data_IF_837292201362
#
_entry.id   IF_837292201362
#
_cell.length_a   1.000
_cell.length_b   1.000
_cell.length_c   1.000
_cell.angle_alpha   90.00
_cell.angle_beta   90.00
_cell.angle_gamma   90.00
#
_symmetry.space_group_name_H-M   'P 1'
#
loop_
_entity.id
_entity.type
_entity.pdbx_description
1 polymer ?
#
# COMPACT_ATOMS: atom_id res chain seq x y z
N UNK A 1 17.44 -8.87 -19.08
CA UNK A 1 16.30 -9.63 -18.38
C UNK A 1 15.56 -9.15 -18.00
N UNK A 2 14.59 -8.02 -17.84
CA UNK A 2 13.95 -7.46 -16.83
C UNK A 2 12.89 -8.73 -16.30
N UNK A 3 13.20 -9.00 -14.82
CA UNK A 3 12.24 -9.91 -14.00
C UNK A 3 11.71 -9.66 -12.64
N UNK A 4 10.69 -9.70 -12.31
CA UNK A 4 10.40 -9.53 -11.00
C UNK A 4 9.77 -10.61 -10.36
N UNK A 5 10.34 -10.73 -9.29
CA UNK A 5 9.21 -12.25 -8.23
C UNK A 5 8.59 -11.73 -7.74
N UNK A 6 7.51 -12.39 -7.57
CA UNK A 6 6.36 -11.60 -6.37
C UNK A 6 5.85 -13.16 -5.79
N UNK A 7 6.12 -13.41 -4.20
CA UNK A 7 5.78 -14.75 -3.85
C UNK A 7 6.41 -15.71 -4.52
N UNK A 8 5.30 -16.47 -5.50
CA UNK A 8 5.35 -17.72 -6.46
C UNK A 8 5.17 -17.44 -7.12
N UNK A 9 5.23 -15.99 -7.91
CA UNK A 9 4.72 -15.79 -9.15
C UNK A 9 5.99 -14.90 -9.76
N UNK A 10 6.88 -15.45 -11.01
CA UNK A 10 7.80 -14.74 -11.77
C UNK A 10 7.08 -14.29 -13.04
N UNK A 11 7.25 -12.37 -13.20
CA UNK A 11 6.72 -11.25 -13.74
C UNK A 11 8.32 -11.20 -14.74
N UNK A 12 8.02 -11.67 -16.33
CA UNK A 12 8.79 -11.97 -17.12
C UNK A 12 8.82 -11.15 -18.40
N UNK A 13 9.51 -9.61 -18.51
CA UNK A 13 9.27 -8.74 -19.20
C UNK A 13 9.53 -9.30 -21.03
N UNK A 14 8.52 -9.26 -21.73
CA UNK A 14 8.24 -9.42 -23.44
C UNK A 14 8.74 -8.73 -24.33
N UNK A 15 8.58 -7.57 -23.87
CA UNK A 15 8.73 -6.07 -25.10
C UNK A 15 8.56 -5.17 -24.00
N UNK A 16 9.32 -4.20 -24.65
CA UNK A 16 9.70 -2.66 -24.22
C UNK A 16 9.74 -1.77 -24.97
N UNK A 17 8.58 -0.49 -24.87
CA UNK A 17 8.84 -0.03 -25.76
C UNK A 17 8.79 1.40 -25.32
N UNK A 18 9.82 2.18 -26.03
CA UNK A 18 10.38 3.56 -25.08
C UNK A 18 8.95 5.02 -25.26
N UNK A 19 8.92 4.76 -26.86
CA UNK A 19 8.30 6.05 -27.26
C UNK A 19 7.28 5.53 -28.16
N UNK A 20 6.09 5.26 -27.47
CA UNK A 20 5.16 4.37 -28.04
C UNK A 20 4.53 5.99 -29.16
N UNK A 21 4.05 5.86 -30.37
CA UNK A 21 3.33 6.76 -31.21
C UNK A 21 1.80 7.24 -30.68
N UNK A 22 1.37 5.85 -29.75
CA UNK A 22 -0.13 6.12 -29.43
C UNK A 22 0.39 6.26 -27.76
N UNK A 23 -0.44 7.48 -26.99
CA UNK A 23 -0.33 7.97 -25.36
C UNK A 23 -0.96 6.85 -24.97
N UNK A 24 -0.65 5.47 -24.41
CA UNK A 24 -1.87 4.69 -23.34
C UNK A 24 -2.79 6.27 -22.26
N UNK A 25 -3.78 6.01 -22.53
CA UNK A 25 -4.82 6.53 -21.14
C UNK A 25 -4.35 6.35 -19.92
N UNK A 26 -3.58 6.70 -19.40
CA UNK A 26 -3.39 6.64 -17.84
C UNK A 26 -4.82 6.65 -16.65
N UNK A 27 -5.65 5.55 -16.92
CA UNK A 27 -6.70 5.62 -16.59
C UNK A 27 -6.56 5.81 -14.47
N UNK A 28 -7.47 6.87 -14.11
CA UNK A 28 -6.87 7.12 -12.80
C UNK A 28 -8.38 5.58 -12.00
N UNK A 29 -8.14 5.47 -11.09
CA UNK A 29 -8.81 5.10 -10.31
C UNK A 29 -9.68 5.89 -10.18
N UNK A 30 -10.86 4.92 -10.61
CA UNK A 30 -12.25 5.99 -9.98
C UNK A 30 -12.76 5.89 -8.59
N UNK A 31 -12.62 4.56 -7.92
CA UNK A 31 -13.14 4.21 -6.99
C UNK A 31 -12.51 5.19 -5.71
N UNK A 32 -12.80 5.27 -4.83
CA UNK A 32 -12.51 6.16 -3.61
C UNK A 32 -13.58 7.11 -3.17
N UNK A 33 -12.64 7.66 -2.25
CA UNK A 33 -13.23 9.17 -1.74
C UNK A 33 -12.35 10.42 -2.34
N UNK A 34 -12.54 11.62 -2.85
CA UNK A 34 -11.54 12.33 -3.50
C UNK A 34 -11.84 13.55 -1.78
N UNK A 35 -10.58 13.16 -1.22
CA UNK A 35 -10.03 14.20 -0.56
C UNK A 35 -9.14 14.56 -0.21
N UNK A 36 -9.00 16.08 0.24
CA UNK A 36 -7.96 17.22 0.52
C UNK A 36 -6.56 17.11 1.30
N UNK A 37 -5.37 17.06 0.87
CA UNK A 37 -4.50 16.83 1.77
C UNK A 37 -4.43 16.76 3.35
N UNK A 38 -5.67 18.15 3.78
CA UNK A 38 -5.91 17.99 4.84
C UNK A 38 -6.42 16.58 5.45
N UNK A 39 -7.49 16.61 4.94
CA UNK A 39 -8.66 15.68 5.21
C UNK A 39 -7.56 14.05 5.17
N UNK A 40 -6.61 13.90 4.11
CA UNK A 40 -5.85 12.86 4.43
C UNK A 40 -4.82 12.61 5.08
N UNK A 41 -4.25 13.55 6.24
CA UNK A 41 -3.63 13.85 7.02
C UNK A 41 -4.11 13.32 8.44
N UNK A 42 -5.33 13.68 8.18
CA UNK A 42 -6.40 13.33 9.37
C UNK A 42 -6.75 12.30 9.42
N UNK A 43 -6.92 11.32 8.47
CA UNK A 43 -7.61 9.64 8.20
C UNK A 43 -6.93 9.23 8.56
N UNK A 44 -5.21 9.71 8.38
CA UNK A 44 -3.96 8.85 8.49
C UNK A 44 -3.59 8.96 10.42
N UNK A 45 -3.59 9.74 10.82
CA UNK A 45 -3.73 10.22 12.12
C UNK A 45 -4.63 9.08 12.82
N UNK A 46 -6.06 9.63 12.42
CA UNK A 46 -6.89 8.91 13.23
C UNK A 46 -6.17 7.06 13.16
N UNK A 47 -6.37 6.50 11.52
CA UNK A 47 -5.95 5.31 11.74
C UNK A 47 -4.72 4.94 12.38
N UNK A 48 -3.65 5.97 12.86
CA UNK A 48 -2.74 5.30 13.20
C UNK A 48 -3.12 4.98 14.62
N UNK A 49 -3.74 6.04 15.17
CA UNK A 49 -4.28 5.90 16.73
C UNK A 49 -4.84 4.60 17.04
N UNK A 50 -6.11 4.53 16.06
CA UNK A 50 -6.68 3.11 15.93
C UNK A 50 -5.98 1.75 15.96
N UNK A 51 -4.99 2.06 14.73
CA UNK A 51 -4.13 0.90 15.27
C UNK A 51 -3.18 0.61 16.25
N UNK A 52 -2.85 1.73 16.97
CA UNK A 52 -2.33 1.64 18.43
C UNK A 52 -3.28 1.24 19.63
N UNK A 53 -4.51 1.39 19.55
CA UNK A 53 -5.53 1.13 20.23
C UNK A 53 -5.57 -0.38 20.02
N UNK A 54 -5.80 -0.80 18.86
CA UNK A 54 -6.05 -2.52 18.95
C UNK A 54 -5.07 -3.65 19.12
N UNK A 55 -3.87 -3.06 19.22
CA UNK A 55 -2.46 -3.64 18.82
C UNK A 55 -1.82 -3.55 20.44
N UNK A 56 -2.28 -2.13 21.18
CA UNK A 56 -1.68 -1.80 22.13
C UNK A 56 -2.59 -2.75 23.83
N UNK A 57 -3.40 -3.97 23.44
CA UNK A 57 -4.35 -4.38 24.46
C UNK A 57 -3.78 -5.93 24.80
N UNK A 58 -2.74 -6.16 24.38
CA UNK A 58 -2.43 -7.65 24.19
C UNK A 58 -0.80 -7.82 24.34
N UNK A 59 -0.42 -6.78 25.45
CA UNK A 59 1.45 -7.32 25.42
C UNK A 59 1.87 -7.80 26.85
N UNK A 60 0.33 -7.44 27.68
CA UNK A 60 0.62 -7.40 29.47
C UNK A 60 0.24 -8.49 30.25
N UNK A 61 -0.33 -9.87 29.58
CA UNK A 61 -0.25 -11.29 30.24
C UNK A 61 0.41 -12.28 29.86
N UNK A 62 1.63 -12.57 29.97
CA UNK A 62 1.82 -14.13 29.13
C UNK A 62 3.30 -13.95 29.60
N UNK A 63 3.86 -13.56 31.05
CA UNK A 63 4.74 -14.70 31.33
C UNK A 63 6.47 -14.72 31.30
N UNK A 64 7.14 -14.27 32.22
CA UNK A 64 8.10 -15.47 32.94
C UNK A 64 8.45 -14.15 34.18
N UNK A 65 7.92 -14.50 35.66
CA UNK A 65 9.18 -14.09 36.49
C UNK A 65 10.19 -15.33 36.46
N UNK A 66 11.41 -14.68 36.21
CA UNK A 66 12.60 -15.33 37.02
C UNK A 66 13.50 -14.16 37.13
#
# INVERSE_FOLDING_TARGET
>A
ILEVNADRTTILCSKIVMNPEEKEEIKKPSKGKEVTQEEYNQIVKEKIEEMREMYGGRGDRGGRRF
#
